data_IF_591430087464
#
_entry.id   IF_591430087464
#
_cell.length_a   1.000
_cell.length_b   1.000
_cell.length_c   1.000
_cell.angle_alpha   90.00
_cell.angle_beta   90.00
_cell.angle_gamma   90.00
#
_symmetry.space_group_name_H-M   'P 1'
#
loop_
_entity.id
_entity.type
_entity.pdbx_description
1 polymer ?
#
# COMPACT_ATOMS: atom_id res chain seq x y z
N UNK A 1 -22.56 20.37 -17.56
CA UNK A 1 -20.82 21.09 -17.59
C UNK A 1 -20.06 19.81 -17.12
N UNK A 2 -19.53 18.86 -18.07
CA UNK A 2 -19.40 17.70 -17.74
C UNK A 2 -17.44 17.75 -17.55
N UNK A 3 -17.05 18.66 -16.60
CA UNK A 3 -15.91 18.62 -16.37
C UNK A 3 -15.71 17.47 -15.03
N UNK A 4 -14.60 16.88 -15.40
CA UNK A 4 -14.25 15.82 -14.38
C UNK A 4 -13.35 16.67 -13.18
N UNK A 5 -13.56 16.49 -11.86
CA UNK A 5 -12.55 16.85 -11.08
C UNK A 5 -11.66 17.18 -10.70
N UNK A 6 -10.78 15.73 -11.18
CA UNK A 6 -9.38 15.25 -11.22
C UNK A 6 -8.52 15.73 -12.70
N UNK A 7 -7.70 16.12 -12.64
CA UNK A 7 -6.99 16.93 -14.31
C UNK A 7 -5.49 16.72 -14.06
N UNK A 8 -5.06 16.19 -15.09
CA UNK A 8 -3.59 15.99 -15.29
C UNK A 8 -2.85 17.60 -14.85
N UNK A 9 -1.97 17.20 -13.83
CA UNK A 9 -0.89 18.53 -14.00
C UNK A 9 0.61 18.49 -13.82
N UNK A 10 1.26 19.90 -14.73
CA UNK A 10 2.27 19.77 -14.31
C UNK A 10 3.28 20.32 -12.92
N UNK A 11 4.17 19.37 -12.25
CA UNK A 11 4.61 19.32 -11.25
C UNK A 11 6.29 19.98 -11.68
N UNK A 12 5.76 21.44 -11.30
CA UNK A 12 7.41 22.25 -11.04
C UNK A 12 7.75 23.07 -10.14
N UNK A 13 7.42 22.22 -8.92
CA UNK A 13 7.85 22.41 -7.84
C UNK A 13 9.82 21.91 -7.14
N UNK A 14 9.59 21.10 -8.20
CA UNK A 14 11.13 20.65 -7.92
C UNK A 14 10.66 19.51 -6.42
N UNK A 15 9.49 19.01 -6.04
CA UNK A 15 9.37 17.85 -5.29
C UNK A 15 8.75 16.83 -5.50
N UNK A 16 9.24 15.56 -5.76
CA UNK A 16 9.39 14.74 -6.78
C UNK A 16 8.30 13.74 -6.05
N UNK A 17 8.12 13.41 -4.46
CA UNK A 17 7.25 12.79 -4.18
C UNK A 17 6.29 13.88 -3.66
N UNK A 18 5.42 14.70 -4.11
CA UNK A 18 4.82 15.54 -3.66
C UNK A 18 3.29 14.81 -3.59
N UNK A 19 3.02 14.93 -2.28
CA UNK A 19 1.64 14.10 -1.63
C UNK A 19 0.30 15.10 -2.17
N UNK A 20 0.13 16.54 -2.21
CA UNK A 20 -1.10 16.63 -2.47
C UNK A 20 -1.32 16.77 -4.46
N UNK A 21 0.06 16.09 -4.92
CA UNK A 21 -0.20 15.75 -6.49
C UNK A 21 -0.34 14.12 -6.61
N UNK A 22 -0.62 13.53 -5.65
CA UNK A 22 -0.64 11.85 -5.88
C UNK A 22 0.79 11.26 -5.71
N UNK A 23 1.71 11.93 -5.19
CA UNK A 23 2.72 11.21 -4.53
C UNK A 23 3.73 10.77 -6.02
N UNK A 24 3.97 9.39 -6.41
CA UNK A 24 5.04 8.52 -7.15
C UNK A 24 4.13 8.69 -8.44
N UNK A 25 4.39 9.20 -9.54
CA UNK A 25 3.83 8.71 -11.03
C UNK A 25 3.86 7.45 -11.46
N UNK A 26 3.66 6.80 -12.02
CA UNK A 26 3.48 5.43 -12.32
C UNK A 26 4.25 4.77 -13.96
N UNK A 27 5.39 4.16 -13.84
CA UNK A 27 6.01 4.39 -15.34
C UNK A 27 4.79 3.45 -16.34
N UNK A 28 4.85 3.59 -17.90
CA UNK A 28 4.32 3.37 -18.70
C UNK A 28 3.57 2.06 -18.60
N UNK A 29 4.86 0.85 -18.52
CA UNK A 29 4.80 -0.51 -18.35
C UNK A 29 3.83 -0.65 -16.78
N UNK A 30 3.91 -0.26 -16.15
CA UNK A 30 3.01 -0.59 -15.02
C UNK A 30 1.63 0.27 -14.98
N UNK A 31 1.61 0.80 -15.55
CA UNK A 31 0.29 1.56 -16.43
C UNK A 31 -0.50 0.33 -17.29
N UNK A 32 0.30 -0.06 -18.28
CA UNK A 32 -0.17 -1.23 -19.05
C UNK A 32 -0.58 -2.51 -18.51
N UNK A 33 0.04 -2.63 -17.86
CA UNK A 33 0.17 -4.13 -16.61
C UNK A 33 -1.55 -4.04 -15.72
N UNK A 34 -1.69 -2.54 -15.07
CA UNK A 34 -2.78 -2.42 -14.25
C UNK A 34 -3.74 -1.96 -15.13
N UNK A 35 -3.51 -1.43 -16.78
CA UNK A 35 -4.62 -1.64 -17.77
C UNK A 35 -5.38 -3.14 -18.17
N UNK A 36 -3.74 -4.26 -18.23
CA UNK A 36 -4.56 -5.47 -18.50
C UNK A 36 -5.23 -6.12 -17.52
N UNK A 37 -4.81 -5.94 -16.13
CA UNK A 37 -4.87 -6.64 -14.74
C UNK A 37 -6.39 -6.55 -14.46
N UNK A 38 -7.10 -4.70 -15.21
CA UNK A 38 -8.41 -4.80 -14.88
C UNK A 38 -9.72 -5.40 -15.21
N UNK A 39 -8.99 -6.15 -16.59
CA UNK A 39 -9.72 -7.55 -17.03
C UNK A 39 -10.35 -8.53 -15.99
N UNK A 40 -10.66 -10.21 -16.58
CA UNK A 40 -10.83 -11.21 -15.88
C UNK A 40 -9.69 -11.61 -15.91
N UNK A 41 -9.01 -11.64 -14.55
CA UNK A 41 -7.97 -11.93 -14.44
C UNK A 41 -7.90 -13.12 -12.95
N UNK A 42 -6.82 -13.84 -12.92
CA UNK A 42 -6.97 -15.15 -11.63
C UNK A 42 -6.60 -14.33 -10.60
N UNK A 43 -6.85 -13.27 -9.92
CA UNK A 43 -6.63 -12.82 -8.61
C UNK A 43 -7.31 -13.43 -7.51
N UNK A 44 -8.06 -14.20 -7.57
CA UNK A 44 -7.89 -15.60 -6.55
C UNK A 44 -8.50 -17.02 -6.60
N UNK A 45 -7.65 -16.96 -8.45
CA UNK A 45 -7.94 -18.31 -8.76
C UNK A 45 -7.04 -19.07 -9.18
N UNK A 46 -6.29 -20.64 -8.60
CA UNK A 46 -5.41 -20.96 -9.54
C UNK A 46 -5.43 -21.91 -10.34
N UNK A 47 -4.86 -21.54 -11.13
CA UNK A 47 -4.65 -22.29 -12.64
C UNK A 47 -4.22 -23.78 -12.83
N UNK A 48 -3.32 -23.85 -11.64
CA UNK A 48 -3.26 -25.15 -12.04
C UNK A 48 -4.11 -26.05 -11.32
N UNK A 49 -4.26 -25.31 -10.34
CA UNK A 49 -5.28 -26.41 -9.37
C UNK A 49 -6.84 -26.12 -9.90
N UNK A 50 -7.11 -25.16 -10.85
CA UNK A 50 -8.29 -25.22 -11.28
C UNK A 50 -9.21 -25.34 -10.06
N UNK A 51 -8.88 -24.33 -9.16
CA UNK A 51 -9.89 -23.80 -7.86
C UNK A 51 -9.56 -22.13 -7.56
N UNK A 52 -10.69 -22.04 -6.35
CA UNK A 52 -10.26 -20.95 -5.77
C UNK A 52 -9.07 -20.78 -4.93
N UNK A 53 -8.30 -19.55 -5.43
CA UNK A 53 -6.61 -19.68 -4.44
C UNK A 53 -6.64 -18.53 -4.02
N UNK A 54 -5.43 -17.80 -3.37
CA UNK A 54 -5.40 -16.65 -2.57
C UNK A 54 -4.69 -15.46 -3.30
N UNK A 55 -5.75 -14.30 -3.24
CA UNK A 55 -4.91 -12.65 -3.45
C UNK A 55 -3.34 -12.64 -3.08
N UNK A 56 -3.32 -12.63 -2.34
CA UNK A 56 -1.93 -12.26 -1.31
C UNK A 56 -0.82 -12.88 -1.78
N UNK A 57 -0.59 -14.13 -2.25
CA UNK A 57 0.15 -15.03 -2.32
C UNK A 57 1.20 -13.80 -3.65
N UNK A 58 0.68 -13.62 -4.65
CA UNK A 58 1.23 -12.23 -6.12
C UNK A 58 2.23 -12.06 -5.39
N UNK A 59 1.95 -10.39 -4.61
CA UNK A 59 2.36 -9.77 -4.28
C UNK A 59 3.02 -9.98 -2.91
N UNK A 60 2.85 -10.80 -2.08
CA UNK A 60 3.53 -10.77 -0.85
C UNK A 60 5.22 -11.99 -1.06
N UNK A 61 4.96 -12.89 -2.23
CA UNK A 61 6.19 -13.34 -2.49
C UNK A 61 7.08 -12.45 -2.86
N UNK A 62 6.98 -11.52 -3.80
CA UNK A 62 7.85 -10.32 -3.99
C UNK A 62 8.31 -9.15 -2.93
N UNK A 63 7.24 -9.60 -2.29
CA UNK A 63 7.60 -8.49 -0.90
C UNK A 63 8.75 -9.18 -0.10
N UNK A 64 8.76 -10.41 0.40
CA UNK A 64 9.49 -11.40 1.00
C UNK A 64 10.62 -11.91 0.39
N UNK A 65 10.69 -11.65 -0.77
CA UNK A 65 11.97 -12.18 -1.58
C UNK A 65 12.67 -10.23 -1.27
N UNK A 66 11.98 -9.32 -1.93
CA UNK A 66 12.58 -7.88 -1.68
C UNK A 66 13.51 -7.81 -0.33
N UNK A 67 12.70 -8.14 0.52
CA UNK A 67 13.07 -7.48 2.30
C UNK A 67 13.86 -8.70 2.58
N UNK A 68 14.20 -9.70 1.76
CA UNK A 68 15.04 -10.73 2.86
C UNK A 68 14.00 -11.34 3.77
N UNK A 69 13.21 -11.57 3.76
CA UNK A 69 12.34 -11.83 4.98
C UNK A 69 11.72 -13.41 4.28
N UNK A 70 11.43 -14.05 5.62
CA UNK A 70 10.89 -15.46 5.55
C UNK A 70 9.20 -15.43 4.81
N UNK A 71 8.58 -13.84 4.85
CA UNK A 71 6.94 -13.90 4.95
C UNK A 71 6.90 -12.72 3.92
N UNK A 72 5.56 -11.72 3.89
CA UNK A 72 5.30 -10.53 3.16
C UNK A 72 3.87 -10.32 3.70
N UNK A 73 3.32 -9.45 3.87
CA UNK A 73 1.96 -8.98 3.88
C UNK A 73 1.94 -7.68 3.14
N UNK A 74 1.05 -7.52 2.28
CA UNK A 74 0.73 -6.44 1.21
C UNK A 74 -0.72 -5.62 2.23
N UNK A 75 -0.77 -4.38 2.39
CA UNK A 75 -2.04 -3.82 3.41
C UNK A 75 -2.25 -2.48 2.50
N UNK A 76 -3.84 -2.15 2.76
CA UNK A 76 -4.45 -1.00 1.47
C UNK A 76 -2.93 -0.23 1.74
N UNK A 77 -2.78 0.46 2.66
CA UNK A 77 -1.71 1.30 3.04
C UNK A 77 -0.50 0.99 4.11
N UNK A 78 0.49 2.10 4.38
CA UNK A 78 1.11 1.79 5.92
C UNK A 78 0.50 2.01 6.88
N UNK A 79 -0.32 3.47 7.36
CA UNK A 79 -1.29 3.29 8.23
C UNK A 79 -2.21 2.01 8.25
N UNK A 80 -2.83 1.24 7.37
CA UNK A 80 -3.48 0.25 7.70
C UNK A 80 -2.16 -0.94 8.20
N UNK A 81 -1.18 -1.17 8.00
CA UNK A 81 -0.38 -1.89 8.34
C UNK A 81 0.17 -1.98 9.43
N UNK A 82 0.34 -0.92 10.08
CA UNK A 82 0.74 -0.60 11.45
C UNK A 82 -0.24 -0.73 12.36
N UNK A 83 -1.82 -0.51 11.94
CA UNK A 83 -2.88 -0.56 12.80
C UNK A 83 -2.70 -2.38 12.73
N UNK A 84 -2.96 -2.81 11.89
CA UNK A 84 -2.90 -4.57 11.57
C UNK A 84 -2.13 -4.66 12.82
N UNK A 85 -0.67 -4.79 12.58
CA UNK A 85 0.76 -5.39 13.24
C UNK A 85 0.10 -4.71 14.36
N UNK A 86 -0.05 -3.99 15.00
CA UNK A 86 -0.42 -3.57 16.34
C UNK A 86 -1.59 -4.56 16.71
N UNK A 87 -2.61 -4.58 16.23
CA UNK A 87 -4.10 -5.96 16.57
C UNK A 87 -3.56 -6.91 16.91
N UNK A 88 -2.79 -7.32 15.73
CA UNK A 88 -2.01 -8.57 15.74
C UNK A 88 -1.31 -9.24 16.86
N UNK A 89 -0.34 -8.32 16.81
CA UNK A 89 0.72 -8.41 17.78
C UNK A 89 0.95 -8.00 19.36
N UNK A 90 -0.02 -6.95 19.38
CA UNK A 90 -0.16 -6.48 20.74
C UNK A 90 -1.35 -5.54 21.23
N UNK A 91 -2.15 -6.62 20.85
CA UNK A 91 -3.79 -6.31 21.17
C UNK A 91 -4.09 -6.13 22.94
N UNK A 92 -4.32 -5.41 23.58
CA UNK A 92 -4.67 -5.26 25.11
C UNK A 92 -3.06 -5.60 25.52
N UNK A 93 -1.59 -4.83 25.02
CA UNK A 93 -0.50 -4.98 25.47
C UNK A 93 0.09 -3.77 25.74
N UNK A 94 0.99 -3.57 26.07
CA UNK A 94 1.98 -2.36 26.31
C UNK A 94 3.03 -2.29 24.66
N UNK A 95 3.18 -1.30 23.99
CA UNK A 95 3.82 -1.02 22.86
C UNK A 95 5.00 0.29 23.63
N UNK A 96 6.39 -0.41 23.16
CA UNK A 96 7.20 0.81 23.46
C UNK A 96 7.72 1.28 22.35
N UNK A 97 7.66 3.00 22.85
CA UNK A 97 8.25 3.36 21.82
C UNK A 97 8.33 4.89 21.89
N UNK A 98 9.72 5.36 21.08
CA UNK A 98 10.30 6.65 21.66
C UNK A 98 9.14 7.75 21.70
N UNK A 99 9.49 8.51 22.49
CA UNK A 99 8.63 10.13 22.23
C UNK A 99 9.03 10.33 20.94
N UNK A 100 9.91 10.87 20.77
CA UNK A 100 10.15 11.37 19.33
C UNK A 100 9.62 10.75 17.60
N UNK A 101 9.24 9.11 17.99
CA UNK A 101 8.69 9.05 16.98
C UNK A 101 7.31 8.32 17.02
N UNK A 102 6.64 9.49 17.58
CA UNK A 102 5.38 9.79 18.35
C UNK A 102 4.98 11.09 16.60
N UNK A 103 5.21 9.92 15.84
CA UNK A 103 4.65 11.39 14.83
C UNK A 103 3.53 11.78 14.26
N UNK A 104 3.23 12.55 13.38
CA UNK A 104 1.85 12.94 12.27
C UNK A 104 2.57 13.14 10.84
N UNK A 105 1.86 12.04 9.98
CA UNK A 105 2.29 12.21 8.66
C UNK A 105 1.07 12.48 8.11
N UNK A 106 1.22 13.77 7.14
CA UNK A 106 -0.03 14.21 6.44
C UNK A 106 -0.73 14.87 7.70
N UNK A 107 -2.43 15.13 7.49
CA UNK A 107 -3.56 15.90 8.13
C UNK A 107 -4.31 14.71 9.16
N UNK A 108 -3.90 13.55 9.28
CA UNK A 108 -4.70 12.61 9.57
C UNK A 108 -4.91 11.55 10.19
N UNK A 109 -3.12 11.00 10.23
CA UNK A 109 -2.21 9.73 10.70
C UNK A 109 -1.55 10.26 11.89
N UNK A 110 -2.23 9.65 12.98
CA UNK A 110 -0.63 10.05 14.02
C UNK A 110 -0.57 8.90 15.07
N UNK A 111 0.44 8.30 15.06
CA UNK A 111 1.04 7.56 16.17
C UNK A 111 0.45 7.32 17.25
N UNK A 112 -0.08 8.59 17.86
CA UNK A 112 -0.54 8.44 19.22
C UNK A 112 -1.61 7.82 19.39
N UNK A 113 -2.55 8.05 18.40
CA UNK A 113 -4.06 7.96 18.36
C UNK A 113 -3.79 6.57 17.56
N UNK A 114 -2.64 5.56 17.38
CA UNK A 114 -3.08 4.15 16.93
C UNK A 114 -2.09 2.92 18.07
N UNK A 115 -1.96 3.72 18.96
CA UNK A 115 -1.54 3.10 19.77
C UNK A 115 -1.84 3.23 20.84
#
# INVERSE_FOLDING_TARGET
>A
RDRRSLRRVLNATGVVLQTNLGRAPLAAVALAAIAEAAGAVSVEYDLDAGRRGERHGHASRLLAELAGAEDGVVANNNAAAVLLALAALASRKEVIVARGELVEIGGGFRIPDVL
#
